data_IF_273634956972
#
_entry.id   IF_273634956972
#
_cell.length_a   1.000
_cell.length_b   1.000
_cell.length_c   1.000
_cell.angle_alpha   90.00
_cell.angle_beta   90.00
_cell.angle_gamma   90.00
#
_symmetry.space_group_name_H-M   'P 1'
#
loop_
_entity.id
_entity.type
_entity.pdbx_description
1 polymer ?
#
# COMPACT_ATOMS: atom_id res chain seq x y z
N UNK A 1 -9.67 -14.59 -9.25
CA UNK A 1 -9.17 -14.79 -8.23
C UNK A 1 -7.63 -15.01 -8.84
N UNK A 2 -7.51 -16.36 -8.87
CA UNK A 2 -6.18 -16.73 -9.21
C UNK A 2 -5.16 -16.32 -10.25
N UNK A 3 -5.69 -15.68 -10.68
CA UNK A 3 -5.19 -14.83 -12.00
C UNK A 3 -4.86 -13.52 -11.51
N UNK A 4 -5.68 -12.79 -10.46
CA UNK A 4 -5.28 -11.35 -10.17
C UNK A 4 -3.96 -12.02 -8.85
N UNK A 5 -3.39 -12.84 -8.29
CA UNK A 5 -2.58 -13.25 -7.31
C UNK A 5 -1.59 -13.97 -8.24
N UNK A 6 -1.79 -14.42 -8.87
CA UNK A 6 -0.25 -14.51 -9.84
C UNK A 6 0.16 -13.58 -10.66
N UNK A 7 -0.61 -12.52 -11.21
CA UNK A 7 0.14 -11.14 -11.56
C UNK A 7 0.86 -10.22 -10.80
N UNK A 8 0.21 -10.31 -9.36
CA UNK A 8 0.50 -9.52 -8.49
C UNK A 8 1.99 -9.86 -7.72
N UNK A 9 2.36 -10.99 -7.86
CA UNK A 9 3.13 -11.54 -7.34
C UNK A 9 4.26 -12.19 -7.95
N UNK A 10 4.28 -11.95 -9.81
CA UNK A 10 4.82 -11.34 -10.92
C UNK A 10 5.21 -9.94 -10.60
N UNK A 11 4.66 -8.86 -10.41
CA UNK A 11 5.17 -7.51 -10.65
C UNK A 11 5.81 -7.79 -9.46
N UNK A 12 5.75 -7.68 -8.46
CA UNK A 12 6.72 -7.58 -7.22
C UNK A 12 7.35 -8.72 -7.78
N UNK A 13 8.34 -9.80 -7.67
CA UNK A 13 9.58 -10.50 -8.64
C UNK A 13 9.89 -9.91 -9.25
N UNK A 14 9.81 -8.79 -9.77
CA UNK A 14 10.64 -7.90 -11.41
C UNK A 14 11.43 -7.09 -10.73
N UNK A 15 10.80 -6.80 -9.15
CA UNK A 15 11.46 -5.63 -8.59
C UNK A 15 12.17 -6.03 -6.98
N UNK A 16 12.02 -7.96 -7.37
CA UNK A 16 13.07 -7.57 -5.95
C UNK A 16 14.12 -7.63 -6.03
N UNK A 17 15.05 -7.47 -7.09
CA UNK A 17 16.41 -6.55 -7.49
C UNK A 17 16.63 -5.26 -7.54
N UNK A 18 15.33 -4.25 -7.00
CA UNK A 18 15.24 -3.00 -6.88
C UNK A 18 16.85 -2.61 -5.49
N UNK A 19 17.30 -1.52 -5.98
CA UNK A 19 18.54 -1.17 -5.19
C UNK A 19 18.03 -1.37 -3.98
N UNK A 20 19.13 -1.17 -2.92
CA UNK A 20 18.81 -0.70 -1.69
C UNK A 20 18.81 0.81 -1.32
N UNK A 21 17.90 1.09 -1.27
CA UNK A 21 18.17 2.59 -0.88
C UNK A 21 17.38 2.73 0.15
N UNK A 22 18.30 3.60 1.41
CA UNK A 22 17.83 3.90 2.31
C UNK A 22 16.60 4.40 2.60
N UNK A 23 15.40 3.72 3.56
CA UNK A 23 14.24 4.55 4.02
C UNK A 23 13.64 3.81 3.14
N UNK A 24 13.71 2.30 2.34
CA UNK A 24 12.57 2.24 1.39
C UNK A 24 13.17 0.19 1.45
N UNK A 25 12.09 -0.12 2.18
CA UNK A 25 12.33 -2.05 2.25
C UNK A 25 11.14 -2.24 1.20
N UNK A 26 11.70 -3.27 0.80
CA UNK A 26 10.69 -3.60 -0.71
C UNK A 26 9.68 -5.15 0.82
N UNK A 27 10.40 -5.62 1.36
CA UNK A 27 9.82 -6.39 2.41
C UNK A 27 8.49 -5.68 2.99
N UNK A 28 8.23 -4.43 2.93
CA UNK A 28 7.96 -3.55 3.85
C UNK A 28 6.38 -3.23 3.14
N UNK A 29 6.97 -2.74 2.16
CA UNK A 29 5.82 -2.45 0.96
C UNK A 29 5.16 -3.47 0.48
N UNK A 30 5.73 -4.65 0.29
CA UNK A 30 4.50 -6.14 -0.04
C UNK A 30 3.83 -6.56 1.35
N UNK A 31 4.15 -6.35 2.44
CA UNK A 31 3.85 -6.46 3.55
C UNK A 31 2.43 -5.40 3.92
N UNK A 32 3.16 -4.58 3.68
CA UNK A 32 1.88 -3.44 3.57
C UNK A 32 0.60 -3.21 2.78
N UNK A 33 1.12 -4.09 1.30
CA UNK A 33 0.47 -3.92 0.32
C UNK A 33 -0.86 -5.49 0.18
N UNK A 34 -0.38 -6.36 1.14
CA UNK A 34 -1.19 -7.61 1.19
C UNK A 34 -1.97 -7.09 2.43
N UNK A 35 -1.70 -6.68 3.43
CA UNK A 35 -2.66 -5.96 4.40
C UNK A 35 -3.74 -5.34 4.01
N UNK A 36 -3.41 -4.35 3.06
CA UNK A 36 -3.98 -3.25 2.71
C UNK A 36 -5.32 -4.36 1.74
N UNK A 37 -4.68 -5.06 0.46
CA UNK A 37 -5.18 -5.81 0.16
C UNK A 37 -6.76 -6.89 1.16
N UNK A 38 -5.60 -7.38 2.24
CA UNK A 38 -6.93 -8.58 3.00
C UNK A 38 -7.61 -7.21 3.69
N UNK A 39 -7.74 -5.88 4.50
CA UNK A 39 -8.48 -5.48 4.92
C UNK A 39 -9.67 -4.84 3.85
N UNK A 40 -9.02 -4.56 2.84
CA UNK A 40 -9.66 -4.04 1.44
C UNK A 40 -11.27 -5.43 1.47
N UNK A 41 -10.53 -6.86 1.44
CA UNK A 41 -11.46 -7.78 1.05
C UNK A 41 -12.36 -8.25 2.20
N UNK A 42 -12.00 -7.23 3.46
CA UNK A 42 -12.60 -7.50 4.86
C UNK A 42 -14.00 -6.51 4.61
N UNK A 43 -13.95 -4.98 4.09
CA UNK A 43 -14.82 -4.61 3.70
C UNK A 43 -16.06 -5.11 2.84
N UNK A 44 -17.35 -4.25 3.52
CA UNK A 44 -18.56 -5.40 2.78
C UNK A 44 -18.97 -4.19 1.88
N UNK A 45 -18.86 -5.25 -0.07
CA UNK A 45 -18.96 -3.93 -1.25
C UNK A 45 -19.78 -5.12 -2.05
N UNK A 46 -20.26 -4.37 -3.15
CA UNK A 46 -20.79 -5.61 -4.17
C UNK A 46 -19.70 -5.95 -4.88
N UNK A 47 -19.81 -7.56 -5.27
CA UNK A 47 -18.69 -8.17 -6.14
C UNK A 47 -17.88 -7.54 -7.07
N UNK A 48 -18.31 -6.56 -7.77
CA UNK A 48 -17.71 -6.03 -8.69
C UNK A 48 -16.30 -4.98 -8.12
N UNK A 49 -17.32 -3.96 -6.80
CA UNK A 49 -16.52 -3.25 -6.45
C UNK A 49 -15.38 -4.12 -5.13
N UNK A 50 -15.46 -5.32 -5.23
CA UNK A 50 -14.81 -5.66 -3.85
C UNK A 50 -13.38 -6.38 -5.01
N UNK A 51 -14.22 -7.09 -5.67
CA UNK A 51 -12.54 -7.70 -7.00
C UNK A 51 -11.81 -6.33 -7.16
N UNK A 52 -12.10 -5.21 -7.48
CA UNK A 52 -11.33 -4.29 -7.64
C UNK A 52 -10.42 -3.90 -7.03
N UNK A 53 -10.95 -3.41 -5.82
CA UNK A 53 -10.62 -3.05 -4.02
C UNK A 53 -9.36 -3.75 -3.93
N UNK A 54 -9.37 -5.29 -3.52
CA UNK A 54 -8.44 -6.34 -3.40
C UNK A 54 -7.49 -6.10 -4.43
N UNK A 55 -7.48 -6.07 -5.69
CA UNK A 55 -6.38 -5.82 -6.83
C UNK A 55 -5.94 -4.35 -6.47
N UNK A 56 -6.57 -3.52 -6.22
CA UNK A 56 -6.09 -2.09 -6.60
C UNK A 56 -5.01 -2.21 -4.91
N UNK A 57 -6.11 -2.12 -3.95
CA UNK A 57 -5.26 -2.51 -2.18
C UNK A 57 -3.82 -3.31 -2.71
N UNK A 58 -3.51 -4.38 -3.18
CA UNK A 58 -2.58 -5.02 -3.82
C UNK A 58 -1.33 -4.57 -4.67
N UNK A 59 -1.67 -3.48 -5.39
CA UNK A 59 -1.06 -2.50 -6.10
C UNK A 59 -0.92 -1.53 -6.12
N UNK A 60 -1.37 -0.76 -4.83
CA UNK A 60 -1.59 0.92 -5.18
C UNK A 60 -0.64 1.29 -4.73
N UNK A 61 0.61 0.81 -4.53
CA UNK A 61 2.03 1.33 -4.14
C UNK A 61 3.03 1.20 -4.88
N UNK A 62 2.58 0.00 -6.12
CA UNK A 62 3.51 -0.01 -7.68
C UNK A 62 4.13 0.82 -7.76
N UNK A 63 3.80 2.02 -7.90
CA UNK A 63 4.89 3.26 -8.42
C UNK A 63 5.80 3.59 -7.21
N UNK A 64 6.03 3.03 -6.24
CA UNK A 64 7.09 3.34 -5.08
C UNK A 64 8.21 1.90 -5.66
N UNK A 65 8.19 1.10 -6.24
CA UNK A 65 8.77 0.33 -7.05
C UNK A 65 9.63 0.75 -8.39
N UNK A 66 8.42 1.52 -9.20
CA UNK A 66 9.15 1.95 -10.43
C UNK A 66 10.15 3.38 -10.14
N UNK A 67 9.23 4.15 -9.03
CA UNK A 67 10.04 5.44 -8.45
C UNK A 67 12.20 4.77 -7.96
N UNK A 68 11.97 4.06 -7.36
CA UNK A 68 12.50 3.38 -6.35
C UNK A 68 13.97 2.36 -7.40
N UNK A 69 13.29 2.26 -8.90
CA UNK A 69 13.90 1.19 -9.78
C UNK A 69 14.51 2.45 -10.67
N UNK A 70 13.73 3.63 -11.27
CA UNK A 70 14.07 4.66 -12.72
C UNK A 70 14.44 5.73 -12.46
N UNK A 71 13.96 6.25 -11.03
CA UNK A 71 14.30 7.31 -10.45
C UNK A 71 14.68 7.43 -8.90
N UNK A 72 15.83 6.36 -8.59
CA UNK A 72 16.68 6.08 -7.18
C UNK A 72 16.94 7.35 -6.93
N UNK A 73 17.48 8.39 -7.37
CA UNK A 73 18.26 9.21 -6.59
C UNK A 73 17.27 10.55 -6.39
N UNK A 74 16.10 10.74 -7.06
CA UNK A 74 14.99 11.71 -6.47
C UNK A 74 14.41 11.34 -5.56
N UNK A 75 14.01 9.69 -5.68
CA UNK A 75 12.83 9.00 -4.32
C UNK A 75 13.73 9.00 -3.17
N UNK A 76 15.39 8.42 -3.11
CA UNK A 76 15.83 8.53 -2.26
C UNK A 76 15.41 9.90 -1.27
N UNK A 77 15.59 11.35 -2.22
CA UNK A 77 15.40 12.36 -1.61
C UNK A 77 13.78 12.36 -1.39
N UNK A 78 13.20 11.97 -1.44
CA UNK A 78 11.32 12.04 -1.58
C UNK A 78 11.78 11.67 -0.38
N UNK A 79 11.86 10.76 -0.09
CA UNK A 79 11.81 9.74 1.05
C UNK A 79 12.15 10.18 2.90
N UNK A 80 13.94 11.12 2.27
CA UNK A 80 14.51 11.80 3.47
C UNK A 80 13.63 13.00 4.05
N UNK A 81 13.08 13.89 2.67
CA UNK A 81 12.02 15.12 2.79
C UNK A 81 11.01 14.48 3.38
N UNK A 82 10.17 13.20 3.20
CA UNK A 82 9.58 13.30 4.12
C UNK A 82 9.22 12.85 5.19
N UNK A 83 10.29 12.40 5.78
CA UNK A 83 10.77 11.86 7.20
C UNK A 83 11.17 13.17 8.02
N UNK A 84 12.19 13.67 7.34
CA UNK A 84 12.86 15.15 7.82
C UNK A 84 11.57 16.40 8.40
N UNK A 85 10.72 16.72 7.15
CA UNK A 85 9.40 17.31 7.01
C UNK A 85 8.03 16.75 7.74
N UNK A 86 8.38 16.08 8.32
CA UNK A 86 7.07 15.01 8.87
C UNK A 86 5.69 15.00 7.91
N UNK A 87 5.94 15.37 6.47
CA UNK A 87 5.02 15.00 5.60
C UNK A 87 4.93 13.50 5.03
N UNK A 88 3.22 13.40 4.22
CA UNK A 88 3.12 12.59 3.41
C UNK A 88 4.06 12.48 2.69
N UNK A 89 4.56 11.10 2.19
CA UNK A 89 5.66 10.94 0.72
C UNK A 89 5.21 10.93 -0.58
N UNK A 90 4.33 10.88 -0.60
CA UNK A 90 3.24 11.64 -2.20
C UNK A 90 3.04 13.31 -2.39
N UNK A 91 3.71 14.14 -0.91
CA UNK A 91 3.02 15.42 -1.30
C UNK A 91 4.66 15.67 -1.75
N UNK A 92 5.71 14.98 -0.98
CA UNK A 92 6.98 15.60 -1.17
C UNK A 92 7.23 15.04 -2.42
N UNK A 93 6.68 13.85 -3.10
CA UNK A 93 6.99 13.41 -4.10
C UNK A 93 6.68 14.70 -5.23
N UNK A 94 5.44 14.98 -5.19
CA UNK A 94 4.65 15.94 -5.99
C UNK A 94 6.09 17.08 -6.53
N UNK A 95 6.02 17.50 -5.12
CA UNK A 95 6.80 18.57 -4.79
C UNK A 95 8.01 19.05 -5.80
N UNK A 96 9.21 17.42 -5.57
CA UNK A 96 10.31 17.15 -6.21
C UNK A 96 10.13 16.99 -7.55
N UNK A 97 9.50 16.23 -7.76
CA UNK A 97 9.05 15.14 -9.11
C UNK A 97 8.29 15.67 -9.98
N UNK A 98 6.73 16.82 -9.61
CA UNK A 98 6.22 16.73 -10.15
C UNK A 98 5.30 15.83 -10.45
N UNK A 99 5.23 14.52 -9.77
CA UNK A 99 4.39 13.10 -9.82
C UNK A 99 4.40 12.77 -8.32
N UNK A 100 3.11 11.95 -8.28
CA UNK A 100 3.48 10.92 -7.10
C UNK A 100 3.36 9.57 -7.97
N UNK A 101 3.92 8.80 -6.61
CA UNK A 101 3.97 7.22 -6.97
C UNK A 101 2.58 6.36 -7.30
N UNK A 102 1.44 7.31 -6.76
CA UNK A 102 0.10 6.81 -7.17
C UNK A 102 -0.18 7.09 -8.10
N UNK A 103 0.08 8.38 -8.96
CA UNK A 103 -0.37 8.52 -10.22
C UNK A 103 0.95 7.80 -11.52
N UNK A 104 1.99 7.48 -11.22
CA UNK A 104 3.15 6.67 -11.83
C UNK A 104 2.39 5.22 -11.88
N UNK A 105 1.85 4.69 -10.64
CA UNK A 105 1.01 3.37 -10.29
C UNK A 105 0.47 3.29 -11.38
N UNK A 106 -0.73 3.97 -11.23
CA UNK A 106 -1.81 4.06 -12.31
C UNK A 106 -1.91 4.43 -13.42
N UNK A 107 -0.44 5.04 -13.81
CA UNK A 107 -0.26 5.23 -15.24
C UNK A 107 -0.03 3.41 -15.76
N UNK A 108 1.18 3.21 -15.27
CA UNK A 108 1.99 2.06 -14.91
C UNK A 108 0.54 0.43 -15.34
N UNK A 109 0.00 0.62 -14.45
CA UNK A 109 -1.28 -0.27 -14.04
C UNK A 109 -2.30 -0.15 -15.93
N UNK A 110 -2.42 1.03 -16.18
CA UNK A 110 -3.15 1.48 -17.44
C UNK A 110 -3.00 1.20 -18.83
N UNK A 111 -1.51 1.20 -18.84
CA UNK A 111 -0.10 0.59 -20.19
C UNK A 111 -0.42 -0.77 -19.66
N UNK A 112 -0.57 -1.55 -18.79
CA UNK A 112 -0.88 -2.75 -18.28
C UNK A 112 -2.20 -3.77 -18.89
N UNK A 113 -3.64 -2.36 -19.02
CA UNK A 113 -4.81 -2.57 -19.45
C UNK A 113 -5.53 -2.97 -18.24
N UNK A 114 -5.27 -2.82 -17.02
CA UNK A 114 -5.95 -3.39 -15.64
C UNK A 114 -7.23 -2.29 -15.92
N UNK A 115 -8.41 -3.53 -15.66
CA UNK A 115 -9.92 -2.57 -15.73
C UNK A 115 -9.76 -1.17 -14.81
N UNK A 116 -9.95 -0.30 -15.31
CA UNK A 116 -10.58 1.56 -15.15
C UNK A 116 -10.74 1.55 -13.71
N UNK A 117 -11.58 0.95 -12.71
CA UNK A 117 -11.68 0.82 -11.08
C UNK A 117 -10.40 0.67 -10.46
N UNK A 118 -9.83 -0.42 -10.96
CA UNK A 118 -8.37 -0.42 -10.09
C UNK A 118 -7.46 0.42 -10.37
N UNK A 119 -7.00 1.03 -11.93
CA UNK A 119 -6.64 2.08 -11.78
C UNK A 119 -6.50 3.23 -11.69
N UNK A 120 -8.14 3.83 -11.30
CA UNK A 120 -8.37 5.14 -10.39
C UNK A 120 -8.41 4.92 -8.84
N UNK A 121 -8.68 3.34 -8.46
CA UNK A 121 -8.47 3.54 -6.65
C UNK A 121 -7.07 3.23 -6.90
N UNK A 122 -6.29 3.25 -7.55
CA UNK A 122 -4.33 3.70 -7.76
C UNK A 122 -4.10 5.19 -7.62
N UNK A 123 -4.94 5.63 -8.76
CA UNK A 123 -4.52 7.23 -8.79
C UNK A 123 -5.08 7.78 -7.84
N UNK A 124 -6.08 7.78 -7.11
CA UNK A 124 -6.96 8.26 -5.97
C UNK A 124 -6.96 7.98 -4.78
N UNK A 125 -5.93 6.85 -4.44
CA UNK A 125 -6.06 6.47 -3.00
C UNK A 125 -5.63 7.42 -1.78
N UNK A 126 -4.59 8.26 -2.40
CA UNK A 126 -4.35 9.69 -1.58
C UNK A 126 -4.75 10.82 -1.13
N UNK A 127 -6.27 10.79 -2.24
CA UNK A 127 -6.99 12.04 -2.61
C UNK A 127 -8.34 11.45 -3.39
N UNK A 128 -8.94 10.60 -2.33
CA UNK A 128 -9.99 10.05 -2.63
C UNK A 128 -11.51 10.99 -3.60
N UNK A 129 -11.53 12.32 -2.56
CA UNK A 129 -12.53 13.73 -2.90
C UNK A 129 -12.11 13.85 -4.14
N UNK A 130 -11.36 13.34 -5.19
CA UNK A 130 -10.78 14.09 -6.46
C UNK A 130 -12.11 13.43 -7.60
N UNK A 131 -12.45 12.09 -6.62
CA UNK A 131 -13.47 11.68 -7.88
C UNK A 131 -14.25 11.82 -6.95
N UNK A 132 -15.85 11.72 -7.78
CA UNK A 132 -17.39 12.20 -7.31
C UNK A 132 -17.47 10.70 -7.08
N UNK A 133 -18.09 10.64 -5.69
CA UNK A 133 -19.11 9.66 -5.46
C UNK A 133 -19.90 10.08 -4.07
N UNK A 134 -21.16 8.99 -4.69
CA UNK A 134 -22.19 9.12 -3.80
C UNK A 134 -22.17 7.67 -2.92
N UNK A 135 -21.58 6.53 -3.11
CA UNK A 135 -21.41 5.12 -2.73
C UNK A 135 -19.61 4.72 -2.84
N UNK A 136 -19.54 3.58 -1.65
CA UNK A 136 -18.25 2.88 -0.92
C UNK A 136 -18.25 2.48 -2.06
N UNK A 137 -17.45 2.62 -3.21
CA UNK A 137 -16.23 2.44 -4.53
C UNK A 137 -14.82 1.89 -4.13
N UNK A 138 -14.00 1.69 -4.98
CA UNK A 138 -12.92 0.79 -5.05
C UNK A 138 -12.05 1.91 -4.39
N UNK A 139 -12.15 3.01 -4.86
CA UNK A 139 -11.36 4.32 -4.19
C UNK A 139 -11.31 4.47 -3.05
N UNK A 140 -12.64 4.65 -2.48
CA UNK A 140 -12.92 4.97 -1.59
C UNK A 140 -12.56 3.41 -0.06
N UNK A 141 -12.79 2.58 -0.68
CA UNK A 141 -12.09 1.24 -0.07
C UNK A 141 -10.83 0.77 0.19
N UNK A 142 -9.84 1.07 -0.84
CA UNK A 142 -8.77 1.49 -1.16
C UNK A 142 -8.22 2.36 -0.05
N UNK A 143 -8.78 3.49 0.03
CA UNK A 143 -8.27 4.75 0.85
C UNK A 143 -8.18 4.33 2.17
N UNK A 144 -9.72 4.19 2.44
CA UNK A 144 -9.42 3.15 3.77
C UNK A 144 -9.02 2.37 4.44
N UNK A 145 -8.57 1.14 3.41
CA UNK A 145 -7.92 -0.30 3.69
C UNK A 145 -6.50 0.56 4.34
N UNK A 146 -5.88 1.14 3.01
CA UNK A 146 -4.40 1.34 3.21
C UNK A 146 -4.07 2.74 4.51
N UNK A 147 -5.14 3.40 4.94
CA UNK A 147 -4.90 4.20 6.33
C UNK A 147 -4.98 2.95 7.93
N UNK A 148 -6.40 2.49 7.91
CA UNK A 148 -5.59 1.25 8.27
C UNK A 148 -4.48 0.21 8.51
N UNK A 149 -4.32 -0.18 7.59
CA UNK A 149 -3.10 -0.72 7.65
C UNK A 149 -1.58 -0.15 7.78
N UNK A 150 -1.95 0.89 7.82
CA UNK A 150 -0.90 2.02 8.59
C UNK A 150 -0.93 2.34 9.76
N UNK A 151 -2.26 2.59 10.04
CA UNK A 151 -2.40 2.24 11.78
C UNK A 151 -1.88 0.57 12.29
N UNK A 152 -1.84 0.17 11.68
CA UNK A 152 -1.70 -1.28 11.68
C UNK A 152 -0.97 -2.23 11.19
N UNK A 153 0.53 -1.73 11.30
CA UNK A 153 2.14 -2.49 10.61
C UNK A 153 2.00 -3.54 10.73
N UNK A 154 2.40 -4.65 9.99
CA UNK A 154 2.71 -5.92 10.14
C UNK A 154 4.05 -5.99 10.91
N UNK A 155 5.15 -4.63 10.89
CA UNK A 155 6.01 -4.89 11.52
C UNK A 155 6.56 -3.91 11.95
N UNK A 156 6.87 -3.08 13.00
CA UNK A 156 6.81 -1.61 13.39
C UNK A 156 8.06 -0.96 12.74
N UNK A 157 7.04 -0.22 12.38
CA UNK A 157 7.49 0.93 11.36
C UNK A 157 9.43 1.28 12.09
N UNK A 158 10.46 0.93 10.98
CA UNK A 158 11.27 1.58 10.84
C UNK A 158 11.44 3.08 10.56
N UNK A 159 12.35 3.81 11.52
CA UNK A 159 13.08 5.36 11.56
C UNK A 159 12.60 6.30 10.46
N UNK A 160 12.71 5.78 9.56
CA UNK A 160 12.69 6.08 8.15
C UNK A 160 11.69 6.03 7.27
N UNK A 161 10.43 5.08 7.82
CA UNK A 161 9.09 5.22 7.34
C UNK A 161 8.42 5.66 8.36
N UNK A 162 8.45 6.82 8.89
CA UNK A 162 7.59 7.16 9.82
C UNK A 162 6.88 8.80 9.33
N UNK A 163 7.28 8.79 8.19
CA UNK A 163 6.49 9.77 7.14
C UNK A 163 4.76 9.94 7.66
N UNK A 164 4.47 11.24 7.47
CA UNK A 164 2.84 11.36 8.21
C UNK A 164 2.15 10.54 7.22
N UNK A 165 1.23 9.44 7.65
CA UNK A 165 0.05 9.07 6.80
C UNK A 165 -1.16 10.54 6.81
N UNK A 166 -2.07 10.41 6.00
CA UNK A 166 -3.32 11.34 6.32
C UNK A 166 -4.44 9.91 6.95
N UNK A 167 -4.87 10.71 7.86
CA UNK A 167 -6.43 10.54 8.05
C UNK A 167 -7.61 10.67 7.53
N UNK A 168 -8.36 9.59 6.99
CA UNK A 168 -9.26 9.83 6.00
C UNK A 168 -9.72 11.26 6.92
N UNK A 169 -10.34 12.25 6.12
CA UNK A 169 -11.13 12.80 6.32
C UNK A 169 -12.20 12.41 7.25
N UNK A 170 -12.70 13.22 8.32
CA UNK A 170 -13.96 13.12 8.80
C UNK A 170 -15.04 13.21 8.17
N UNK A 171 -15.42 14.40 7.31
CA UNK A 171 -16.44 14.82 6.56
C UNK A 171 -17.03 13.90 5.18
N UNK A 172 -14.97 13.18 4.70
CA UNK A 172 -15.53 12.23 3.80
C UNK A 172 -15.90 11.12 4.50
N UNK A 173 -14.97 10.59 5.78
CA UNK A 173 -15.93 9.35 6.01
C UNK A 173 -17.37 9.52 6.49
N UNK A 174 -17.70 10.01 7.08
CA UNK A 174 -19.36 10.79 7.16
C UNK A 174 -20.22 11.17 6.10
N UNK A 175 -20.00 11.37 5.10
CA UNK A 175 -20.37 11.55 3.35
C UNK A 175 -20.93 10.61 2.58
N UNK A 176 -19.99 9.12 3.54
CA UNK A 176 -20.08 8.02 2.97
C UNK A 176 -20.73 6.84 4.33
N UNK A 177 -20.87 7.41 5.14
CA UNK A 177 -21.73 6.81 6.51
C UNK A 177 -20.60 5.73 6.92
N UNK A 178 -19.43 5.70 7.11
CA UNK A 178 -18.39 5.04 7.71
C UNK A 178 -18.34 5.41 8.69
N UNK A 179 -18.53 6.03 9.42
CA UNK A 179 -17.60 6.46 11.04
C UNK A 179 -17.73 5.52 11.81
N UNK A 180 -19.08 5.03 12.28
CA UNK A 180 -18.89 3.93 12.71
C UNK A 180 -18.63 2.28 12.47
N UNK A 181 -18.12 2.11 11.21
CA UNK A 181 -17.49 0.98 11.00
C UNK A 181 -16.01 0.58 10.82
N UNK A 182 -15.43 2.06 11.09
CA UNK A 182 -13.92 2.18 11.37
C UNK A 182 -13.03 1.62 12.67
N UNK A 183 -14.15 2.03 13.25
CA UNK A 183 -13.59 1.11 14.65
C UNK A 183 -13.31 -0.46 14.13
N UNK A 184 -14.71 -1.31 13.42
CA UNK A 184 -14.43 -2.38 13.53
C UNK A 184 -13.34 -3.28 12.74
N UNK A 185 -13.25 -2.66 11.44
CA UNK A 185 -12.05 -2.88 10.29
C UNK A 185 -10.87 -2.19 11.24
N UNK A 186 -10.64 -1.20 11.92
CA UNK A 186 -9.55 -1.26 12.41
C UNK A 186 -8.79 -2.56 13.41
N UNK A 187 -10.17 -3.21 14.23
CA UNK A 187 -10.17 -4.28 15.18
C UNK A 187 -9.95 -5.56 14.17
N UNK A 188 -10.28 -5.51 13.29
CA UNK A 188 -10.07 -6.34 12.14
C UNK A 188 -8.28 -6.39 11.30
N UNK A 189 -8.00 -4.99 11.21
CA UNK A 189 -6.69 -5.04 10.60
C UNK A 189 -5.63 -5.47 11.19
N UNK A 190 -6.14 -4.68 12.81
CA UNK A 190 -4.88 -5.93 13.90
C UNK A 190 -4.88 -6.75 14.16
N UNK A 191 -5.66 -7.70 14.21
CA UNK A 191 -5.54 -9.24 13.90
C UNK A 191 -5.44 -10.12 12.92
N UNK A 192 -5.42 -9.27 11.61
CA UNK A 192 -5.03 -9.32 11.01
C UNK A 192 -3.26 -9.20 10.26
N UNK A 193 -3.19 -8.06 10.83
CA UNK A 193 -1.39 -7.62 11.51
C UNK A 193 -1.08 -8.74 12.00
N UNK A 194 -1.33 -9.16 12.97
CA UNK A 194 -0.67 -10.29 14.16
C UNK A 194 -0.80 -11.77 13.36
N UNK A 195 -1.65 -12.11 12.65
CA UNK A 195 -1.88 -13.69 11.57
C UNK A 195 -0.85 -13.10 11.01
N UNK A 196 -0.04 -11.90 10.38
CA UNK A 196 0.76 -12.04 9.33
C UNK A 196 2.39 -11.89 9.76
N UNK A 197 2.15 -11.82 11.25
CA UNK A 197 3.51 -11.47 12.12
C UNK A 197 3.86 -13.24 12.25
N UNK A 198 2.70 -13.96 12.67
CA UNK A 198 3.18 -15.56 12.85
C UNK A 198 2.75 -16.13 12.11
N UNK A 199 2.72 -16.37 10.95
CA UNK A 199 2.80 -17.16 9.40
C UNK A 199 4.14 -17.85 9.52
N UNK A 200 3.92 -19.25 9.22
CA UNK A 200 4.46 -20.35 9.38
C UNK A 200 5.79 -20.39 8.65
N UNK A 201 6.61 -19.41 7.95
CA UNK A 201 7.83 -19.33 7.41
C UNK A 201 8.60 -18.72 7.90
N UNK A 202 8.74 -18.78 9.05
CA UNK A 202 10.14 -18.16 9.85
C UNK A 202 11.02 -19.51 10.39
N UNK A 203 11.71 -20.70 9.68
CA UNK A 203 12.45 -21.55 9.56
C UNK A 203 13.77 -20.40 10.01
N UNK A 204 14.24 -19.70 11.11
CA UNK A 204 15.54 -19.17 11.25
C UNK A 204 16.69 -20.17 10.64
N UNK A 205 17.02 -20.06 9.74
CA UNK A 205 18.23 -20.72 9.34
C UNK A 205 19.71 -20.35 10.64
N UNK A 206 19.59 -21.16 11.71
CA UNK A 206 20.33 -21.34 12.56
C UNK A 206 22.46 -21.74 11.96
N UNK A 207 22.99 -21.14 11.89
CA UNK A 207 24.00 -21.58 11.25
C UNK A 207 24.52 -22.81 11.63
N UNK A 208 24.59 -23.92 11.19
CA UNK A 208 25.39 -25.45 11.51
C UNK A 208 26.29 -25.15 11.95
N UNK A 209 26.79 -25.02 13.54
CA UNK A 209 27.91 -25.02 13.56
C UNK A 209 29.39 -26.32 13.00
N UNK A 210 29.77 -26.24 12.35
CA UNK A 210 30.78 -27.21 11.78
C UNK A 210 31.98 -27.61 12.96
N UNK A 211 31.68 -28.37 13.86
CA UNK A 211 32.57 -29.23 14.77
C UNK A 211 33.31 -29.91 13.95
N UNK A 212 34.67 -29.37 13.70
CA UNK A 212 36.23 -29.99 13.37
C UNK A 212 36.23 -30.78 14.49
N UNK A 213 36.44 -32.47 14.18
CA UNK A 213 37.19 -33.42 14.89
C UNK A 213 38.31 -33.69 14.25
#
# INVERSE_FOLDING_TARGET
>A
MLQNLVLSAEVFRVFENAAKLPGFSFEELHEHSQLTAKIASHIPVPAAVHSAAVVAGLLHDVGKLVLATRSPKHFARALEGAAEEKRPLFAVEQDLMGVSHAEVGAYLLGIWGLPCPVVEAVAHHHHPERVPQDTLDAVAVVHVANYLAHENPVRPPTQENSGAYLKPDSEYLENLRLTDQISVWNEFAGSAAIEMRGGPNRETHSPMETSKK
#
